data_IF_463366180530
#
_entry.id   IF_463366180530
#
_cell.length_a   1.000
_cell.length_b   1.000
_cell.length_c   1.000
_cell.angle_alpha   90.00
_cell.angle_beta   90.00
_cell.angle_gamma   90.00
#
_symmetry.space_group_name_H-M   'P 1'
#
loop_
_entity.id
_entity.type
_entity.pdbx_description
1 polymer ?
#
# COMPACT_ATOMS: atom_id res chain seq x y z
N UNK A 1 10.49 -18.32 -1.41
CA UNK A 1 9.36 -17.78 -1.56
C UNK A 1 9.55 -18.08 -3.31
N UNK A 2 9.16 -18.83 -3.89
CA UNK A 2 9.11 -18.36 -5.38
C UNK A 2 9.21 -17.58 -6.09
N UNK A 3 10.19 -17.16 -6.62
CA UNK A 3 10.56 -15.78 -7.17
C UNK A 3 9.70 -14.88 -8.34
N UNK A 4 8.68 -16.02 -9.04
CA UNK A 4 7.40 -16.22 -9.92
C UNK A 4 6.79 -15.46 -9.44
N UNK A 5 6.41 -16.32 -8.22
CA UNK A 5 5.19 -15.67 -7.51
C UNK A 5 5.04 -14.60 -7.17
N UNK A 6 6.21 -13.75 -6.29
CA UNK A 6 6.27 -12.65 -5.50
C UNK A 6 6.33 -11.88 -6.71
N UNK A 7 6.99 -12.19 -8.12
CA UNK A 7 6.47 -11.23 -9.65
C UNK A 7 5.51 -11.10 -9.81
N UNK A 8 4.71 -11.98 -9.32
CA UNK A 8 3.06 -11.85 -9.85
C UNK A 8 2.51 -11.06 -8.93
N UNK A 9 2.97 -11.18 -7.11
CA UNK A 9 1.89 -10.83 -6.09
C UNK A 9 2.08 -9.45 -6.33
N UNK A 10 3.39 -9.07 -6.68
CA UNK A 10 3.64 -7.65 -6.38
C UNK A 10 2.89 -6.61 -8.21
N UNK A 11 2.94 -7.64 -9.27
CA UNK A 11 2.06 -6.78 -10.29
C UNK A 11 0.76 -6.66 -10.36
N UNK A 12 0.21 -7.79 -9.88
CA UNK A 12 -1.39 -8.13 -9.72
C UNK A 12 -1.45 -6.79 -8.45
N UNK A 13 -1.28 -6.67 -7.52
CA UNK A 13 -1.08 -5.67 -6.12
C UNK A 13 -1.27 -4.42 -6.82
N UNK A 14 0.14 -4.13 -7.52
CA UNK A 14 -0.12 -2.91 -8.11
C UNK A 14 -0.34 -2.54 -9.36
N UNK A 15 -0.95 -3.21 -10.31
CA UNK A 15 -2.13 -3.11 -11.22
C UNK A 15 -3.66 -3.09 -10.33
N UNK A 16 -4.02 -3.32 -9.27
CA UNK A 16 -5.12 -3.11 -8.51
C UNK A 16 -4.94 -1.92 -7.89
N UNK A 17 -4.34 -1.23 -7.10
CA UNK A 17 -4.23 -0.24 -6.52
C UNK A 17 -3.75 0.88 -7.46
N UNK A 18 -2.99 0.89 -8.64
CA UNK A 18 -3.16 1.50 -10.01
C UNK A 18 -4.79 2.27 -10.28
N UNK A 19 -5.22 0.51 -10.81
CA UNK A 19 -6.76 1.09 -11.11
C UNK A 19 -7.52 1.46 -10.15
N UNK A 20 -7.64 1.18 -9.21
CA UNK A 20 -8.87 1.91 -7.94
C UNK A 20 -8.09 3.57 -8.12
N UNK A 21 -6.87 3.61 -7.72
CA UNK A 21 -6.36 4.83 -7.62
C UNK A 21 -7.18 6.29 -9.05
N UNK A 22 -6.85 5.47 -10.29
CA UNK A 22 -7.23 5.97 -11.39
C UNK A 22 -8.51 6.31 -11.40
N UNK A 23 -9.44 5.30 -11.02
CA UNK A 23 -10.79 5.09 -10.62
C UNK A 23 -11.63 6.20 -9.51
N UNK A 24 -10.61 6.54 -8.75
CA UNK A 24 -11.04 7.29 -7.59
C UNK A 24 -11.07 8.53 -8.09
N UNK A 25 -10.08 9.09 -8.97
CA UNK A 25 -9.79 10.25 -9.84
C UNK A 25 -10.82 10.73 -10.66
N UNK A 26 -11.46 9.51 -11.19
CA UNK A 26 -12.62 9.49 -12.05
C UNK A 26 -13.75 10.00 -11.43
N UNK A 27 -14.06 9.36 -10.15
CA UNK A 27 -14.89 9.55 -9.40
C UNK A 27 -14.64 11.17 -9.25
N UNK A 28 -13.43 11.45 -8.62
CA UNK A 28 -13.04 12.49 -7.91
C UNK A 28 -13.54 14.08 -8.78
N UNK A 29 -13.41 13.83 -10.48
CA UNK A 29 -13.94 14.95 -11.55
C UNK A 29 -15.16 14.85 -12.06
N UNK A 30 -16.10 13.72 -10.55
CA UNK A 30 -17.61 13.88 -11.04
C UNK A 30 -18.15 13.18 -12.44
N UNK A 31 -17.16 12.06 -12.83
CA UNK A 31 -17.45 10.95 -13.54
C UNK A 31 -17.79 9.69 -13.24
N UNK A 32 -18.74 8.83 -13.53
CA UNK A 32 -19.10 7.42 -13.56
C UNK A 32 -17.57 6.84 -13.27
N UNK A 33 -17.68 5.99 -11.86
CA UNK A 33 -16.74 4.70 -12.00
C UNK A 33 -16.87 3.83 -13.28
N UNK A 34 -15.55 3.52 -13.45
CA UNK A 34 -15.26 1.96 -14.75
C UNK A 34 -15.19 1.17 -13.68
N UNK A 35 -15.21 0.83 -12.47
CA UNK A 35 -14.55 -0.43 -11.95
C UNK A 35 -15.62 -0.05 -10.65
N UNK A 36 -16.28 -1.12 -9.77
CA UNK A 36 -17.40 -1.10 -8.55
C UNK A 36 -16.56 -0.41 -7.81
N UNK A 37 -17.45 0.17 -7.27
CA UNK A 37 -17.03 1.05 -5.75
C UNK A 37 -18.25 0.57 -5.03
N UNK A 38 -17.68 0.57 -3.23
CA UNK A 38 -18.82 0.84 -2.65
C UNK A 38 -19.13 2.04 -2.13
N UNK A 39 -20.58 2.35 -2.26
CA UNK A 39 -21.14 3.38 -1.37
C UNK A 39 -20.70 3.85 -0.29
N UNK A 40 -20.74 2.83 0.50
CA UNK A 40 -20.21 3.21 2.14
C UNK A 40 -18.73 3.49 2.16
N UNK A 41 -17.60 3.13 1.06
CA UNK A 41 -16.31 3.49 0.91
C UNK A 41 -16.58 4.95 0.47
N UNK A 42 -17.25 5.55 -0.43
CA UNK A 42 -17.54 6.57 -0.90
C UNK A 42 -18.19 8.01 0.22
N UNK A 43 -18.68 7.65 1.06
CA UNK A 43 -19.04 7.77 2.11
C UNK A 43 -18.41 8.16 3.16
N UNK A 44 -16.80 7.78 3.20
CA UNK A 44 -15.42 8.00 4.25
C UNK A 44 -15.17 8.88 3.34
N UNK A 45 -15.23 9.94 2.31
CA UNK A 45 -14.34 10.84 2.15
C UNK A 45 -15.40 12.07 1.94
N UNK A 46 -16.08 12.21 3.03
CA UNK A 46 -16.60 13.66 3.12
C UNK A 46 -16.19 15.12 2.93
N UNK A 47 -14.50 14.43 3.08
CA UNK A 47 -14.03 15.48 2.48
C UNK A 47 -13.08 15.36 1.28
N UNK A 48 -13.07 16.11 0.56
CA UNK A 48 -12.47 15.77 -1.12
C UNK A 48 -10.86 15.83 -1.10
N UNK A 49 -10.12 16.24 0.25
CA UNK A 49 -9.05 15.94 0.35
C UNK A 49 -8.47 14.60 0.73
N UNK A 50 -9.33 13.96 1.27
CA UNK A 50 -9.41 12.80 1.90
C UNK A 50 -9.11 11.29 0.79
N UNK A 51 -10.11 11.44 -0.21
CA UNK A 51 -10.14 11.04 -1.29
C UNK A 51 -8.88 11.18 -2.28
N UNK A 52 -8.43 12.61 -2.39
CA UNK A 52 -7.39 12.77 -3.25
C UNK A 52 -6.26 12.47 -2.79
N UNK A 53 -5.89 12.58 -1.36
CA UNK A 53 -4.70 12.15 -0.93
C UNK A 53 -4.49 10.44 -1.21
N UNK A 54 -5.67 9.90 -0.72
CA UNK A 54 -5.41 8.28 -0.77
C UNK A 54 -5.48 7.66 -2.06
N UNK A 55 -6.31 8.21 -3.06
CA UNK A 55 -5.89 7.87 -4.35
C UNK A 55 -4.59 8.45 -5.28
N UNK A 56 -3.92 9.50 -4.71
CA UNK A 56 -2.12 10.00 -5.00
C UNK A 56 -1.75 8.88 -4.54
N UNK A 57 -2.29 8.17 -3.45
CA UNK A 57 -1.57 7.40 -2.80
C UNK A 57 -1.08 5.39 -2.92
N UNK A 58 -2.69 5.51 -3.76
CA UNK A 58 -2.48 4.21 -4.93
C UNK A 58 -1.86 4.30 -5.47
N UNK A 59 -1.73 5.45 -6.50
CA UNK A 59 -1.84 5.28 -7.80
C UNK A 59 -0.11 5.51 -7.43
N UNK A 60 0.44 6.30 -6.93
CA UNK A 60 2.22 6.52 -6.86
C UNK A 60 2.67 4.78 -6.22
N UNK A 61 1.99 4.39 -5.30
CA UNK A 61 2.33 2.72 -4.77
C UNK A 61 2.32 1.91 -5.69
N UNK A 62 1.34 2.27 -6.91
CA UNK A 62 0.78 1.11 -7.47
C UNK A 62 1.70 1.10 -8.75
N UNK A 63 2.62 2.06 -9.53
CA UNK A 63 3.56 2.64 -9.71
C UNK A 63 4.66 2.38 -9.46
N UNK A 64 5.10 2.23 -8.27
CA UNK A 64 6.07 1.60 -7.95
C UNK A 64 6.26 0.68 -7.66
N UNK A 65 5.24 -0.82 -7.27
CA UNK A 65 5.26 -1.99 -7.34
C UNK A 65 5.14 -2.38 -8.45
N UNK A 66 4.56 -1.66 -9.67
CA UNK A 66 5.06 -2.35 -11.38
C UNK A 66 6.22 -2.10 -11.81
N UNK A 67 7.03 -0.82 -11.36
CA UNK A 67 8.24 -0.59 -11.99
C UNK A 67 9.43 -1.09 -10.90
N UNK A 68 8.55 -1.58 -10.00
CA UNK A 68 9.80 -2.94 -8.95
C UNK A 68 10.74 -1.60 -8.22
N UNK A 69 10.16 -0.65 -8.06
CA UNK A 69 11.18 0.52 -7.21
C UNK A 69 10.07 0.62 -5.65
N UNK A 70 11.35 0.81 -4.99
CA UNK A 70 10.97 1.18 -3.42
C UNK A 70 9.82 0.40 -3.27
N UNK A 71 9.94 -0.92 -3.28
CA UNK A 71 8.87 -2.11 -2.84
C UNK A 71 8.41 -2.19 -1.37
N UNK A 72 9.87 -2.13 -0.51
CA UNK A 72 9.27 -1.82 0.75
C UNK A 72 8.66 -0.75 1.33
N UNK A 73 9.14 0.16 0.72
CA UNK A 73 8.15 1.65 1.03
C UNK A 73 6.86 1.41 0.58
N UNK A 74 6.58 1.14 -0.24
CA UNK A 74 5.66 1.01 -1.27
C UNK A 74 4.29 0.29 -0.36
N UNK A 75 4.85 -0.35 0.15
CA UNK A 75 4.04 -1.59 0.84
C UNK A 75 3.72 -1.28 2.35
N UNK A 76 4.89 -0.31 2.75
CA UNK A 76 4.58 0.50 4.15
C UNK A 76 3.11 1.68 4.07
N UNK A 77 3.33 2.04 2.97
CA UNK A 77 2.20 3.32 2.48
C UNK A 77 0.94 3.03 2.81
N UNK A 78 1.07 1.37 1.79
CA UNK A 78 -0.48 0.92 1.50
C UNK A 78 -0.79 0.22 2.88
N UNK A 79 0.17 -0.55 3.79
CA UNK A 79 -0.35 -1.09 4.81
C UNK A 79 -1.71 -0.42 5.57
N UNK A 80 -1.95 0.70 6.19
CA UNK A 80 -3.31 1.36 6.51
C UNK A 80 -4.57 1.43 5.89
N UNK A 81 -4.00 1.51 4.31
CA UNK A 81 -5.08 1.58 3.07
C UNK A 81 -5.78 0.24 3.16
N UNK A 82 -5.30 -0.72 3.05
CA UNK A 82 -5.35 -2.20 2.84
C UNK A 82 -6.24 -2.36 4.30
N UNK A 83 -5.50 -2.25 5.06
CA UNK A 83 -6.36 -2.39 6.67
C UNK A 83 -7.55 -2.01 6.54
N UNK A 84 -8.23 -0.67 6.05
CA UNK A 84 -9.05 0.19 5.96
C UNK A 84 -9.82 -0.45 4.90
N UNK A 85 -9.76 -0.58 4.00
CA UNK A 85 -10.52 -1.36 2.89
C UNK A 85 -10.93 -3.13 3.79
N UNK A 86 -10.49 -3.57 3.93
CA UNK A 86 -10.41 -4.94 4.38
C UNK A 86 -11.35 -4.62 5.67
N UNK A 87 -11.26 -4.02 6.80
CA UNK A 87 -12.32 -3.82 7.84
C UNK A 87 -13.51 -2.72 7.13
N UNK A 88 -13.54 -2.09 6.53
CA UNK A 88 -14.59 -1.54 5.74
C UNK A 88 -15.57 -2.81 4.96
N UNK A 89 -14.86 -3.93 4.14
CA UNK A 89 -15.86 -4.54 3.45
C UNK A 89 -16.01 -5.82 4.86
N UNK A 90 -15.74 -6.14 6.19
CA UNK A 90 -15.64 -6.73 6.73
C UNK A 90 -16.97 -6.81 7.84
N UNK A 91 -17.28 -5.32 8.02
CA UNK A 91 -17.99 -4.84 9.02
C UNK A 91 -19.42 -3.94 8.51
N UNK A 92 -18.85 -3.25 7.45
CA UNK A 92 -19.75 -2.37 6.89
C UNK A 92 -20.65 -2.48 5.77
N UNK A 93 -19.76 -2.99 4.62
CA UNK A 93 -19.89 -3.67 3.42
C UNK A 93 -19.14 -4.48 2.44
N UNK A 94 -20.35 -5.24 2.33
CA UNK A 94 -19.40 -6.87 2.44
C UNK A 94 -19.56 -7.54 0.73
N UNK A 95 -20.41 -6.35 -0.15
CA UNK A 95 -19.74 -6.24 -1.19
C UNK A 95 -18.82 -6.75 -2.30
N UNK A 96 -17.51 -5.99 -2.06
CA UNK A 96 -16.54 -6.88 -2.47
C UNK A 96 -15.16 -7.56 -1.52
N UNK A 97 -16.22 -7.64 -0.35
CA UNK A 97 -15.12 -8.29 0.84
C UNK A 97 -13.76 -9.41 -0.24
N UNK A 98 -14.51 -10.21 -0.92
CA UNK A 98 -13.51 -11.20 -1.51
C UNK A 98 -12.56 -10.73 -2.17
N UNK A 99 -12.61 -9.49 -2.94
CA UNK A 99 -11.31 -8.54 -3.67
C UNK A 99 -10.72 -7.92 -2.68
N UNK A 100 -11.15 -7.50 -1.18
CA UNK A 100 -10.46 -6.56 -0.06
C UNK A 100 -9.44 -8.34 0.76
N UNK A 101 -10.08 -9.35 0.68
CA UNK A 101 -9.73 -10.49 0.96
C UNK A 101 -8.36 -10.67 0.36
N UNK A 102 -8.42 -11.10 -1.38
CA UNK A 102 -7.30 -10.96 -2.56
C UNK A 102 -6.60 -9.94 -2.15
N UNK A 103 -6.81 -8.69 -1.89
CA UNK A 103 -5.79 -7.50 -1.99
C UNK A 103 -4.71 -7.45 -0.15
N UNK A 104 -5.29 -8.06 0.61
CA UNK A 104 -4.98 -8.45 1.73
C UNK A 104 -3.79 -10.08 2.16
N UNK A 105 -4.62 -10.79 1.33
CA UNK A 105 -3.39 -11.69 0.85
C UNK A 105 -2.13 -11.78 -0.10
N UNK A 106 -1.98 -11.01 -0.85
CA UNK A 106 -1.46 -10.64 -2.13
C UNK A 106 -0.26 -9.20 -0.99
N UNK A 107 -0.56 -8.47 -0.65
CA UNK A 107 -0.09 -7.31 0.37
C UNK A 107 0.96 -8.29 1.90
N UNK A 108 -0.18 -9.26 2.35
CA UNK A 108 0.54 -9.75 3.07
C UNK A 108 1.68 -10.87 2.93
N UNK A 109 1.55 -11.50 1.86
CA UNK A 109 2.54 -12.52 0.84
C UNK A 109 3.85 -11.77 0.88
N UNK A 110 3.59 -10.50 0.47
CA UNK A 110 4.88 -9.74 -0.29
C UNK A 110 5.38 -8.56 1.08
N UNK A 111 4.63 -8.47 2.10
CA UNK A 111 5.03 -7.83 3.47
C UNK A 111 5.72 -8.87 3.89
N UNK A 112 5.47 -10.55 3.99
CA UNK A 112 6.28 -11.39 4.80
C UNK A 112 7.58 -12.04 4.01
N UNK A 113 7.14 -11.40 2.95
CA UNK A 113 8.76 -12.27 1.87
C UNK A 113 9.48 -10.79 1.73
N UNK A 114 9.15 -9.56 2.23
CA UNK A 114 10.41 -8.50 2.58
C UNK A 114 10.58 -7.97 3.57
N UNK A 115 10.28 -8.95 4.97
CA UNK A 115 10.06 -8.86 6.41
C UNK A 115 11.43 -8.46 6.98
N UNK A 116 12.45 -8.98 6.46
CA UNK A 116 13.36 -8.17 6.91
C UNK A 116 14.26 -6.61 6.72
N UNK A 117 13.41 -6.10 5.77
CA UNK A 117 13.43 -4.52 5.23
C UNK A 117 12.32 -3.79 6.65
N UNK A 118 11.97 -4.74 7.10
CA UNK A 118 10.93 -4.37 8.14
C UNK A 118 11.05 -4.40 9.64
N UNK A 119 12.94 -5.03 9.94
CA UNK A 119 13.18 -5.34 11.21
C UNK A 119 13.80 -4.11 12.05
N UNK A 120 13.59 -3.06 11.26
CA UNK A 120 14.24 -1.80 12.11
C UNK A 120 13.11 -1.35 12.94
N UNK A 121 12.06 -1.47 11.64
CA UNK A 121 10.56 -0.35 12.74
C UNK A 121 10.38 -1.31 14.39
N UNK A 122 10.32 -2.45 14.40
CA UNK A 122 9.82 -3.70 15.40
C UNK A 122 10.97 -3.53 16.54
N UNK A 123 11.93 -2.31 16.77
CA UNK A 123 13.01 -2.03 17.96
C UNK A 123 11.94 -1.64 19.10
N UNK A 124 11.96 -2.20 20.20
CA UNK A 124 11.27 -2.33 21.21
C UNK A 124 11.65 -0.68 21.88
N UNK A 125 13.04 -0.65 21.94
CA UNK A 125 13.74 0.57 22.68
C UNK A 125 14.94 1.10 21.33
N UNK A 126 14.71 2.45 21.04
CA UNK A 126 15.78 2.97 20.22
C UNK A 126 17.50 2.82 21.00
N UNK A 127 18.16 2.14 20.48
CA UNK A 127 19.31 2.43 20.82
C UNK A 127 19.64 4.13 20.75
N UNK A 128 19.90 4.81 21.47
CA UNK A 128 20.93 5.70 21.64
C UNK A 128 22.24 5.89 21.04
N UNK A 129 22.53 6.70 19.63
CA UNK A 129 23.92 6.46 19.79
C UNK A 129 24.74 6.51 20.83
N UNK A 130 26.07 5.53 21.07
CA UNK A 130 26.95 6.40 22.44
C UNK A 130 27.80 7.55 21.48
N UNK A 131 27.66 8.47 22.05
CA UNK A 131 27.75 10.16 21.82
C UNK A 131 29.94 9.54 21.62
N UNK A 132 30.50 8.74 22.02
CA UNK A 132 31.93 8.49 21.84
C UNK A 132 32.17 7.81 20.15
N UNK A 133 30.74 7.10 19.32
CA UNK A 133 31.55 6.99 18.13
C UNK A 133 31.29 8.00 17.15
N UNK A 134 31.67 8.46 16.30
CA UNK A 134 31.29 9.39 15.50
C UNK A 134 30.77 8.79 14.02
N UNK A 135 29.53 9.24 13.57
CA UNK A 135 29.08 8.27 12.68
C UNK A 135 30.03 7.68 11.11
N UNK A 136 30.17 6.64 11.06
CA UNK A 136 30.95 5.51 10.51
C UNK A 136 30.80 6.33 8.87
N UNK A 137 31.50 7.07 8.06
CA UNK A 137 30.94 7.51 6.77
C UNK A 137 30.61 6.54 6.34
N UNK A 138 29.23 6.53 5.68
CA UNK A 138 28.57 5.77 4.58
C UNK A 138 30.02 5.45 3.45
N UNK A 139 30.43 4.30 2.90
CA UNK A 139 31.57 4.59 2.42
C UNK A 139 30.50 5.22 0.66
N UNK A 140 30.98 6.48 0.41
CA UNK A 140 30.72 6.94 -1.01
C UNK A 140 31.03 5.90 -1.84
N UNK A 141 30.10 4.87 -2.63
CA UNK A 141 30.59 3.95 -3.44
C UNK A 141 31.29 3.96 -4.47
N UNK A 142 32.23 4.05 -5.07
CA UNK A 142 33.32 4.58 -5.91
C UNK A 142 32.41 4.33 -7.97
#
# INVERSE_FOLDING_TARGET
>A
MNRRLIQICRVLLGVIFLGAGINGYVVFFGFEPFIATSPEAMALFMFDYLLFVEKTLEIICGILLLTNQFVPMALAALSPIVANIFLLHLFVDPSMLALAAVIVLLHGLLLYHYKSHFAGLFVRKPHAPDPAVPPSAAPLGD
#
